data_IF_800745844920
#
_entry.id   IF_800745844920
#
_cell.length_a   1.000
_cell.length_b   1.000
_cell.length_c   1.000
_cell.angle_alpha   90.00
_cell.angle_beta   90.00
_cell.angle_gamma   90.00
#
_symmetry.space_group_name_H-M   'P 1'
#
loop_
_entity.id
_entity.type
_entity.pdbx_description
1 polymer ?
#
# COMPACT_ATOMS: atom_id res chain seq x y z
N UNK A 1 0.20 8.13 11.56
CA UNK A 1 1.19 7.85 11.14
C UNK A 1 0.72 6.97 10.42
N UNK A 2 1.76 7.06 8.94
CA UNK A 2 1.52 5.68 8.41
C UNK A 2 2.50 4.62 8.00
N UNK A 3 2.87 3.49 7.92
CA UNK A 3 3.98 2.48 7.67
C UNK A 3 3.81 2.30 6.47
N UNK A 4 4.64 3.03 5.71
CA UNK A 4 5.78 2.41 3.91
C UNK A 4 6.39 1.24 4.31
N UNK A 5 6.28 0.61 3.20
CA UNK A 5 7.22 -0.24 2.60
C UNK A 5 7.67 -0.60 1.46
N UNK A 6 8.79 -0.20 0.93
CA UNK A 6 10.14 -0.08 0.24
C UNK A 6 9.54 -1.43 -0.83
N UNK A 7 10.31 -1.46 -2.44
CA UNK A 7 10.23 -2.73 -2.78
C UNK A 7 11.63 -3.29 -2.07
N UNK A 8 12.30 -3.04 -1.76
CA UNK A 8 13.24 -3.94 -1.15
C UNK A 8 12.56 -4.71 0.35
N UNK A 9 11.68 -4.07 0.72
CA UNK A 9 11.28 -4.76 1.92
C UNK A 9 11.55 -3.87 3.22
N UNK A 10 12.37 -3.04 3.18
CA UNK A 10 12.49 -1.62 4.37
C UNK A 10 11.12 -1.12 4.74
N UNK A 11 11.04 -1.05 5.77
CA UNK A 11 9.87 -0.54 6.27
C UNK A 11 9.87 0.73 7.08
N UNK A 12 9.31 1.98 6.77
CA UNK A 12 9.65 3.29 7.51
C UNK A 12 8.45 3.74 8.22
N UNK A 13 8.27 4.80 8.85
CA UNK A 13 6.92 5.24 9.20
C UNK A 13 7.35 6.83 9.40
N UNK A 14 5.90 7.66 8.57
CA UNK A 14 6.01 9.17 8.08
C UNK A 14 4.34 9.27 8.40
N UNK A 15 4.53 10.84 8.42
CA UNK A 15 3.41 11.36 8.68
C UNK A 15 3.16 12.17 7.15
N UNK A 16 3.54 11.91 6.62
CA UNK A 16 3.06 12.07 5.22
C UNK A 16 1.88 11.48 4.21
N UNK A 17 0.95 12.57 3.97
CA UNK A 17 -0.35 11.82 3.35
C UNK A 17 0.02 10.71 2.07
N UNK A 18 -0.48 9.25 2.49
CA UNK A 18 -0.40 7.96 1.96
C UNK A 18 -0.02 8.35 0.56
N UNK A 19 -1.29 9.91 -0.49
CA UNK A 19 -1.99 10.38 -1.68
C UNK A 19 -0.86 11.02 -1.99
N UNK A 20 0.19 11.43 -1.37
CA UNK A 20 1.27 11.96 -2.25
C UNK A 20 2.18 10.70 -3.12
N UNK A 21 1.85 10.11 -2.65
CA UNK A 21 2.99 8.92 -3.45
C UNK A 21 2.35 7.99 -4.25
N UNK A 22 2.72 7.24 -4.81
CA UNK A 22 2.50 6.24 -5.92
C UNK A 22 2.11 5.00 -5.06
N UNK A 23 0.94 5.09 -4.24
CA UNK A 23 1.06 3.67 -2.89
C UNK A 23 -0.01 3.30 -2.97
N UNK A 24 -0.06 1.99 -2.74
CA UNK A 24 -1.14 0.75 -2.55
C UNK A 24 -1.15 0.57 -1.07
N UNK A 25 -2.44 0.92 -0.83
CA UNK A 25 -2.54 0.18 0.94
C UNK A 25 -3.62 -0.92 0.87
N UNK A 26 -3.24 -1.66 2.02
CA UNK A 26 -3.65 -2.56 2.18
C UNK A 26 -4.28 -2.82 4.10
N UNK A 27 -5.94 -2.88 3.93
CA UNK A 27 -5.90 -2.78 5.44
C UNK A 27 -7.23 -3.46 6.03
N UNK A 28 -7.85 -4.50 7.31
CA UNK A 28 -8.52 -5.38 7.50
C UNK A 28 -9.54 -4.29 8.59
N UNK A 29 -10.72 -4.18 8.08
CA UNK A 29 -11.97 -3.59 8.65
C UNK A 29 -11.41 -2.90 9.91
N UNK A 30 -11.32 -1.39 9.86
CA UNK A 30 -10.74 -0.79 11.10
C UNK A 30 -9.57 -0.86 11.94
N UNK A 31 -8.33 -1.87 10.85
CA UNK A 31 -7.14 -1.62 11.56
C UNK A 31 -6.20 -0.89 10.72
N UNK A 32 -4.91 -0.44 11.39
CA UNK A 32 -3.80 -0.01 10.74
C UNK A 32 -3.74 -0.62 9.20
N UNK A 33 -3.83 0.65 8.62
CA UNK A 33 -3.10 0.80 7.27
C UNK A 33 -1.48 0.10 6.65
N UNK A 34 -1.15 -0.87 6.18
CA UNK A 34 -0.03 -0.99 5.66
C UNK A 34 -0.01 -0.90 4.14
N UNK A 35 0.97 0.27 3.65
CA UNK A 35 1.29 1.23 2.32
C UNK A 35 2.24 0.66 1.83
N UNK A 36 1.66 0.50 0.97
CA UNK A 36 3.27 0.37 -0.10
C UNK A 36 3.78 0.99 -1.07
N UNK A 37 4.83 1.27 -1.02
CA UNK A 37 5.25 2.44 -2.53
C UNK A 37 5.65 1.40 -3.45
N UNK A 38 4.76 1.52 -4.60
CA UNK A 38 4.92 0.65 -5.66
C UNK A 38 4.87 1.63 -7.24
N UNK A 39 6.61 1.15 -7.65
CA UNK A 39 6.80 2.17 -8.96
C UNK A 39 6.63 1.25 -10.27
N UNK A 40 6.56 -0.12 -10.26
CA UNK A 40 5.94 -1.01 -11.25
C UNK A 40 4.75 -1.38 -11.26
N UNK A 41 3.96 -1.25 -12.41
CA UNK A 41 2.24 -1.59 -12.59
C UNK A 41 2.39 -3.76 -12.72
N UNK A 42 3.47 -4.05 -12.78
CA UNK A 42 3.76 -5.96 -12.81
C UNK A 42 3.85 -6.48 -11.28
N UNK A 43 4.22 -5.32 -10.44
CA UNK A 43 4.54 -5.66 -8.72
C UNK A 43 3.07 -5.85 -8.58
N UNK A 44 2.62 -4.52 -8.65
CA UNK A 44 1.13 -3.99 -8.57
C UNK A 44 -0.01 -5.04 -8.75
N UNK A 45 0.12 -5.82 -9.81
CA UNK A 45 -0.47 -6.90 -10.23
C UNK A 45 -0.37 -8.36 -9.55
N UNK A 46 0.74 -8.19 -9.43
CA UNK A 46 1.17 -9.93 -8.45
C UNK A 46 0.70 -9.40 -6.88
N UNK A 47 0.74 -8.15 -6.63
CA UNK A 47 0.80 -8.13 -4.63
C UNK A 47 -1.17 -8.20 -4.95
N UNK A 48 -1.76 -7.49 -5.60
CA UNK A 48 -3.21 -7.43 -6.05
C UNK A 48 -3.92 -8.79 -5.92
N UNK A 49 -3.16 -10.01 -6.65
CA UNK A 49 -3.53 -11.48 -6.94
C UNK A 49 -3.37 -11.71 -5.39
N UNK A 50 -2.25 -11.76 -5.11
CA UNK A 50 -1.44 -12.31 -3.89
C UNK A 50 -2.89 -11.86 -2.66
N UNK A 51 -2.56 -10.68 -2.51
CA UNK A 51 -3.45 -10.25 -1.53
C UNK A 51 -5.18 -10.87 -1.79
N UNK A 52 -5.92 -11.18 -2.69
CA UNK A 52 -7.14 -11.73 -3.03
C UNK A 52 -6.88 -13.71 -2.21
N UNK A 53 -5.59 -14.23 -2.19
CA UNK A 53 -5.43 -15.11 -2.04
C UNK A 53 -5.31 -15.36 -0.46
N UNK A 54 -4.60 -14.29 -0.28
CA UNK A 54 -4.74 -14.10 1.54
C UNK A 54 -5.54 -12.96 1.87
N UNK A 55 -7.08 -12.96 1.27
CA UNK A 55 -8.16 -11.76 1.91
C UNK A 55 -7.47 -10.60 2.57
N UNK A 56 -7.02 -9.83 1.75
CA UNK A 56 -5.94 -8.81 2.02
C UNK A 56 -6.25 -8.03 0.50
N UNK A 57 -7.66 -6.61 0.73
CA UNK A 57 -7.54 -5.99 -0.09
C UNK A 57 -6.46 -4.58 -0.27
N UNK A 58 -5.96 -4.77 -1.08
CA UNK A 58 -5.03 -3.63 -1.89
C UNK A 58 -5.88 -2.94 -2.43
N UNK A 59 -6.15 -1.49 -2.22
CA UNK A 59 -6.87 -0.42 -2.96
C UNK A 59 -5.90 0.91 -3.14
N UNK A 60 -5.66 1.36 -3.97
CA UNK A 60 -4.73 2.66 -4.71
C UNK A 60 -5.33 4.04 -3.53
N UNK A 61 -4.54 4.60 -3.34
CA UNK A 61 -4.54 5.71 -2.54
C UNK A 61 -4.77 6.69 -3.54
N UNK A 62 -6.02 7.43 -3.70
CA UNK A 62 -6.38 8.17 -4.36
C UNK A 62 -5.94 9.72 -3.80
N UNK A 63 -5.32 10.49 -4.68
CA UNK A 63 -4.88 11.74 -4.20
C UNK A 63 -6.65 13.03 -3.88
N UNK A 64 -6.96 12.92 -2.97
CA UNK A 64 -7.76 13.79 -2.35
C UNK A 64 -7.64 14.98 -2.87
N UNK A 65 -7.89 15.61 -4.22
CA UNK A 65 -8.34 16.68 -4.83
C UNK A 65 -8.60 18.03 -4.10
#
# INVERSE_FOLDING_TARGET
MTRFVLGSGEVFESERDPSDFDTYCYGKNGQEQTCHLLSYQSEIAFLMVLGDDLNLRYEPVQAQG
#
